data_IF_056018546015
#
_entry.id   IF_056018546015
#
_cell.length_a   1.000
_cell.length_b   1.000
_cell.length_c   1.000
_cell.angle_alpha   90.00
_cell.angle_beta   90.00
_cell.angle_gamma   90.00
#
_symmetry.space_group_name_H-M   'P 1'
#
loop_
_entity.id
_entity.type
_entity.pdbx_description
1 polymer ?
#
# COMPACT_ATOMS: atom_id res chain seq x y z
N UNK A 1 -21.32 -39.28 -13.82
CA UNK A 1 -21.69 -38.03 -14.69
C UNK A 1 -22.08 -37.02 -13.68
N UNK A 2 -22.96 -37.76 -12.36
CA UNK A 2 -23.43 -36.53 -11.54
C UNK A 2 -22.18 -35.66 -10.98
N UNK A 3 -21.24 -35.99 -10.16
CA UNK A 3 -20.57 -35.96 -9.83
C UNK A 3 -19.58 -34.44 -10.25
N UNK A 4 -19.32 -34.35 -11.80
CA UNK A 4 -18.94 -33.39 -12.63
C UNK A 4 -20.12 -32.25 -13.02
N UNK A 5 -21.10 -32.30 -12.92
CA UNK A 5 -22.13 -31.47 -12.79
C UNK A 5 -22.26 -30.62 -11.36
N UNK A 6 -22.17 -31.95 -10.19
CA UNK A 6 -22.13 -31.11 -8.72
C UNK A 6 -21.10 -30.53 -8.92
N UNK A 7 -19.35 -30.32 -9.45
CA UNK A 7 -18.92 -29.68 -9.17
C UNK A 7 -18.74 -28.42 -10.03
N UNK A 8 -19.42 -28.56 -11.42
CA UNK A 8 -20.09 -27.63 -11.61
C UNK A 8 -20.67 -26.77 -10.84
N UNK A 9 -21.65 -27.05 -10.79
CA UNK A 9 -22.69 -26.23 -9.90
C UNK A 9 -22.02 -25.89 -8.71
N UNK A 10 -21.57 -26.10 -8.12
CA UNK A 10 -20.91 -25.72 -6.88
C UNK A 10 -20.01 -24.67 -7.24
N UNK A 11 -19.15 -24.47 -8.24
CA UNK A 11 -18.47 -23.28 -8.50
C UNK A 11 -19.22 -22.56 -9.20
N UNK A 12 -20.19 -22.93 -9.59
CA UNK A 12 -21.37 -21.62 -10.38
C UNK A 12 -22.04 -21.20 -9.21
N UNK A 13 -22.30 -21.62 -8.12
CA UNK A 13 -23.04 -21.29 -6.66
C UNK A 13 -22.11 -20.08 -6.23
N UNK A 14 -20.70 -20.13 -6.03
CA UNK A 14 -19.92 -19.29 -5.40
C UNK A 14 -20.25 -18.17 -5.98
N UNK A 15 -20.10 -16.71 -4.35
CA UNK A 15 -20.33 -15.32 -4.52
C UNK A 15 -19.15 -14.76 -5.36
N UNK A 16 -17.57 -15.20 -5.51
CA UNK A 16 -16.96 -14.81 -5.44
C UNK A 16 -16.21 -15.09 -6.71
N UNK A 17 -15.93 -14.33 -7.76
CA UNK A 17 -15.86 -14.63 -9.31
C UNK A 17 -14.20 -14.47 -9.47
N UNK A 18 -13.71 -14.38 -8.71
CA UNK A 18 -12.02 -14.75 -8.69
C UNK A 18 -11.87 -15.95 -8.02
N UNK A 19 -12.53 -16.28 -7.15
CA UNK A 19 -12.53 -17.40 -6.46
C UNK A 19 -13.24 -18.62 -7.43
N UNK A 20 -14.64 -17.99 -8.80
CA UNK A 20 -15.09 -19.57 -9.52
C UNK A 20 -13.75 -19.65 -10.39
N UNK A 21 -13.06 -18.53 -10.80
CA UNK A 21 -12.39 -18.32 -12.15
C UNK A 21 -10.91 -19.58 -11.42
N UNK A 22 -10.33 -19.62 -10.45
CA UNK A 22 -9.00 -20.18 -9.83
C UNK A 22 -9.77 -21.32 -9.74
N UNK A 23 -10.82 -21.80 -9.56
CA UNK A 23 -11.60 -23.42 -9.24
C UNK A 23 -11.58 -23.81 -10.40
N UNK A 24 -12.29 -22.98 -11.68
CA UNK A 24 -12.63 -23.89 -12.58
C UNK A 24 -11.01 -23.91 -13.56
N UNK A 25 -10.00 -23.15 -13.23
CA UNK A 25 -8.22 -23.60 -13.85
C UNK A 25 -7.92 -24.67 -13.57
N UNK A 26 -8.01 -24.97 -12.11
CA UNK A 26 -7.24 -26.46 -10.82
C UNK A 26 -8.57 -27.70 -11.35
N UNK A 27 -9.61 -27.71 -12.46
CA UNK A 27 -9.59 -28.73 -13.23
C UNK A 27 -10.39 -30.15 -11.92
N UNK A 28 -11.03 -29.67 -10.73
CA UNK A 28 -10.82 -30.80 -9.42
C UNK A 28 -12.03 -31.75 -10.44
N UNK A 29 -12.06 -33.08 -9.56
CA UNK A 29 -12.54 -33.93 -10.36
C UNK A 29 -14.42 -34.68 -9.14
N UNK A 30 -13.44 -34.34 -7.74
CA UNK A 30 -14.38 -34.19 -6.51
C UNK A 30 -15.06 -33.17 -6.19
N UNK A 31 -16.44 -33.62 -5.51
CA UNK A 31 -16.78 -32.21 -4.80
C UNK A 31 -15.91 -32.04 -3.72
N UNK A 32 -15.32 -33.03 -2.96
CA UNK A 32 -14.44 -33.02 -2.14
C UNK A 32 -13.55 -32.37 -2.46
N UNK A 33 -12.46 -32.73 -3.36
CA UNK A 33 -12.27 -31.31 -4.11
C UNK A 33 -12.12 -30.33 -4.18
N UNK A 34 -13.07 -29.86 -4.76
CA UNK A 34 -13.37 -28.15 -4.90
C UNK A 34 -13.75 -27.54 -3.64
N UNK A 35 -14.08 -28.59 -2.71
CA UNK A 35 -14.60 -27.75 -1.52
C UNK A 35 -13.17 -27.76 -0.68
N UNK A 36 -12.54 -28.39 -0.47
CA UNK A 36 -11.35 -27.84 0.10
C UNK A 36 -10.26 -27.42 -0.72
N UNK A 37 -10.33 -27.05 -1.95
CA UNK A 37 -9.54 -25.65 -2.96
C UNK A 37 -10.17 -24.45 -2.30
N UNK A 38 -11.60 -24.28 -1.89
CA UNK A 38 -12.18 -22.99 -1.76
C UNK A 38 -12.22 -22.57 -0.70
N UNK A 39 -11.90 -24.16 0.28
CA UNK A 39 -11.48 -23.56 1.93
C UNK A 39 -10.12 -23.12 2.42
N UNK A 40 -9.41 -23.36 1.28
CA UNK A 40 -7.65 -23.37 1.16
C UNK A 40 -8.18 -21.62 0.65
N UNK A 41 -8.80 -21.45 -0.48
CA UNK A 41 -8.63 -20.03 -0.95
C UNK A 41 -8.54 -19.00 -0.26
N UNK A 42 -9.97 -19.69 0.71
CA UNK A 42 -10.76 -18.51 1.47
C UNK A 42 -9.21 -18.17 2.87
N UNK A 43 -9.08 -19.43 3.78
CA UNK A 43 -7.99 -19.20 4.46
C UNK A 43 -7.01 -18.36 3.78
N UNK A 44 -6.20 -18.45 2.60
CA UNK A 44 -4.75 -17.99 2.28
C UNK A 44 -5.42 -16.45 1.68
N UNK A 45 -6.87 -16.17 1.19
CA UNK A 45 -7.37 -14.24 1.21
C UNK A 45 -7.34 -14.01 2.55
N UNK A 46 -8.10 -14.54 3.72
CA UNK A 46 -7.90 -14.12 5.29
C UNK A 46 -6.75 -13.68 5.38
N UNK A 47 -5.64 -14.69 5.15
CA UNK A 47 -4.30 -14.42 6.05
C UNK A 47 -3.60 -13.27 5.01
N UNK A 48 -3.75 -13.67 4.18
CA UNK A 48 -2.95 -12.38 3.36
C UNK A 48 -3.42 -10.87 3.13
N UNK A 49 -4.61 -11.18 3.89
CA UNK A 49 -6.01 -9.66 3.52
C UNK A 49 -5.24 -8.72 5.09
N UNK A 50 -4.22 -8.81 5.13
CA UNK A 50 -3.60 -8.26 6.31
C UNK A 50 -2.99 -6.95 5.47
N UNK A 51 -2.65 -6.96 4.19
CA UNK A 51 -2.30 -5.55 3.09
C UNK A 51 -3.78 -4.89 2.43
N UNK A 52 -4.29 -3.19 2.93
CA UNK A 52 -5.22 -2.69 2.09
C UNK A 52 -5.62 -3.27 1.08
N UNK A 53 -6.76 -2.87 0.45
CA UNK A 53 -7.44 -3.49 -0.61
C UNK A 53 -7.21 -2.03 -1.55
N UNK A 54 -6.11 -1.98 -2.32
CA UNK A 54 -6.30 -0.70 -2.87
C UNK A 54 -6.75 -0.38 -3.67
N UNK A 55 -7.53 0.85 -3.24
CA UNK A 55 -8.71 1.22 -4.61
C UNK A 55 -8.14 1.75 -5.56
N UNK A 56 -8.66 1.01 -6.35
CA UNK A 56 -8.31 1.39 -7.67
C UNK A 56 -9.27 2.23 -8.47
N UNK A 57 -8.39 4.01 -8.20
CA UNK A 57 -8.90 4.84 -8.73
C UNK A 57 -9.68 4.75 -9.84
N UNK A 58 -10.67 4.76 -10.68
CA UNK A 58 -11.23 5.16 -11.81
C UNK A 58 -10.59 6.53 -12.17
N UNK A 59 -9.64 7.00 -12.84
CA UNK A 59 -9.45 8.28 -13.54
C UNK A 59 -10.89 8.81 -14.59
N UNK A 60 -11.27 9.38 -13.98
CA UNK A 60 -12.58 10.46 -14.75
C UNK A 60 -11.27 11.77 -14.94
N UNK A 61 -11.36 12.04 -16.21
CA UNK A 61 -10.05 13.02 -16.29
C UNK A 61 -11.06 14.10 -15.61
N UNK A 62 -10.39 14.76 -14.72
CA UNK A 62 -11.21 16.16 -14.36
C UNK A 62 -9.33 16.83 -13.79
N UNK A 63 -8.97 17.57 -14.84
CA UNK A 63 -7.92 18.26 -14.83
C UNK A 63 -7.56 19.30 -14.06
N UNK A 64 -8.49 19.33 -14.06
CA UNK A 64 -8.87 20.64 -12.69
C UNK A 64 -8.67 20.36 -11.46
N UNK A 65 -8.50 19.41 -11.05
CA UNK A 65 -8.21 18.31 -9.65
C UNK A 65 -6.58 18.14 -9.34
N UNK A 66 -6.01 17.89 -10.51
CA UNK A 66 -4.80 17.60 -10.96
C UNK A 66 -3.71 19.20 -10.47
N UNK A 67 -4.21 19.86 -10.74
CA UNK A 67 -3.54 21.40 -10.34
C UNK A 67 -3.77 21.96 -9.05
N UNK A 68 -5.24 21.45 -8.75
CA UNK A 68 -5.46 21.81 -6.84
C UNK A 68 -4.56 20.47 -6.25
N UNK A 69 -4.08 19.59 -6.38
CA UNK A 69 -3.30 18.72 -5.58
C UNK A 69 -1.82 19.01 -6.41
N UNK A 70 -1.27 20.22 -7.38
CA UNK A 70 -0.39 19.86 -7.34
C UNK A 70 0.27 21.10 -6.61
N UNK A 71 -0.56 22.12 -6.46
CA UNK A 71 -0.61 23.58 -5.57
C UNK A 71 -0.18 23.05 -3.80
N UNK A 72 -1.31 22.01 -3.75
CA UNK A 72 -1.06 21.27 -2.45
C UNK A 72 0.23 20.61 -2.14
N UNK A 73 0.88 19.91 -3.16
CA UNK A 73 1.95 19.43 -2.87
C UNK A 73 3.32 20.54 -2.73
N UNK A 74 2.93 21.43 -4.14
CA UNK A 74 3.98 22.91 -3.67
C UNK A 74 3.71 23.79 -2.52
N UNK A 75 2.91 23.76 -1.94
CA UNK A 75 2.76 24.56 -0.50
C UNK A 75 3.44 23.45 0.63
N UNK A 76 3.67 22.06 0.58
CA UNK A 76 4.30 21.22 1.41
C UNK A 76 5.64 21.55 0.99
N UNK A 77 6.22 21.41 -0.64
CA UNK A 77 7.68 21.46 -0.36
C UNK A 77 8.15 23.03 -0.51
N UNK A 78 7.05 23.51 -0.27
CA UNK A 78 7.90 25.37 -0.31
C UNK A 78 8.20 25.91 1.08
N UNK A 79 8.34 24.71 2.44
CA UNK A 79 8.78 25.22 3.32
C UNK A 79 10.07 25.73 3.18
N UNK A 80 10.21 26.60 2.57
CA UNK A 80 12.07 27.73 2.83
C UNK A 80 12.33 26.73 3.98
N UNK A 81 13.81 26.27 3.12
CA UNK A 81 14.58 25.96 4.02
C UNK A 81 15.23 26.98 5.38
N UNK A 82 14.44 26.89 6.32
CA UNK A 82 14.61 27.73 7.44
C UNK A 82 15.92 27.02 7.87
N UNK A 83 16.89 27.84 7.73
CA UNK A 83 18.19 27.63 8.27
C UNK A 83 18.10 27.21 9.48
N UNK A 84 18.49 25.78 9.64
CA UNK A 84 18.62 25.71 11.45
C UNK A 84 19.40 26.03 11.98
N UNK A 85 18.89 27.18 13.19
CA UNK A 85 19.94 27.81 14.01
C UNK A 85 20.32 26.42 14.73
N UNK A 86 21.92 26.60 15.56
CA UNK A 86 21.77 25.30 16.40
C UNK A 86 21.66 25.72 17.32
N UNK A 87 20.95 24.88 18.35
CA UNK A 87 20.44 25.48 19.73
C UNK A 87 21.91 25.84 20.44
N UNK A 88 23.15 25.48 20.05
CA UNK A 88 24.26 25.48 21.02
C UNK A 88 25.31 27.08 20.98
N UNK A 89 24.84 27.36 19.42
CA UNK A 89 25.65 28.78 19.03
C UNK A 89 25.20 29.89 18.74
N UNK A 90 24.08 29.26 18.00
CA UNK A 90 23.15 30.39 17.57
C UNK A 90 23.68 30.74 15.78
N UNK A 91 24.71 30.18 15.58
CA UNK A 91 24.94 30.11 13.92
C UNK A 91 23.76 28.78 13.27
N UNK A 92 23.85 29.79 11.83
CA UNK A 92 23.47 28.46 11.00
C UNK A 92 24.24 27.39 9.79
N UNK A 93 23.40 26.43 9.55
CA UNK A 93 23.67 25.95 8.86
C UNK A 93 24.73 24.28 9.16
N UNK A 94 24.38 24.36 10.86
CA UNK A 94 25.35 22.83 11.54
C UNK A 94 23.75 22.50 12.19
N UNK A 95 23.93 20.95 12.28
CA UNK A 95 23.28 20.23 13.74
C UNK A 95 24.25 20.23 15.10
N UNK A 96 23.37 20.51 15.96
CA UNK A 96 24.36 20.53 17.55
C UNK A 96 25.65 19.12 17.24
N UNK A 97 25.40 17.78 16.73
CA UNK A 97 26.43 17.23 16.66
C UNK A 97 27.79 17.24 15.87
N UNK A 98 27.52 18.35 14.99
CA UNK A 98 28.55 19.13 13.97
C UNK A 98 29.44 20.49 14.83
N UNK A 99 29.04 20.76 16.02
CA UNK A 99 29.31 22.43 16.30
C UNK A 99 30.92 21.32 17.05
N UNK A 100 31.96 21.86 15.92
CA UNK A 100 33.80 21.88 16.42
C UNK A 100 33.68 22.66 17.36
N UNK A 101 34.35 21.97 18.30
CA UNK A 101 35.13 22.79 19.23
C UNK A 101 35.77 23.90 18.77
N UNK A 102 35.08 25.32 18.71
CA UNK A 102 35.70 26.45 19.11
C UNK A 102 35.84 27.12 20.19
N UNK A 103 36.58 26.72 21.21
CA UNK A 103 36.92 27.28 22.50
C UNK A 103 38.48 27.17 22.05
N UNK A 104 39.08 28.06 21.95
CA UNK A 104 39.97 28.76 21.39
C UNK A 104 40.37 29.95 20.98
N UNK A 105 40.55 31.58 21.30
CA UNK A 105 41.40 31.77 21.92
C UNK A 105 41.13 33.15 22.41
N UNK A 106 40.64 33.60 23.60
CA UNK A 106 41.16 34.62 24.43
C UNK A 106 41.12 36.24 23.76
N UNK A 107 40.36 37.33 24.59
CA UNK A 107 41.36 38.75 24.77
C UNK A 107 41.97 38.66 24.07
N UNK A 108 41.82 40.23 23.42
CA UNK A 108 41.94 41.73 23.96
C UNK A 108 41.18 42.47 23.13
#
# INVERSE_FOLDING_TARGET
>A
MMEKLAVQTFIDGLRDHEMQRTLRLARHKTLVDVLSAALEYESATQASGGYSKVRTVKEEEDEDKLDELVNMVKGFTSKKTKTMNCCSCGENGHARSLSKNANQETHQ
#
